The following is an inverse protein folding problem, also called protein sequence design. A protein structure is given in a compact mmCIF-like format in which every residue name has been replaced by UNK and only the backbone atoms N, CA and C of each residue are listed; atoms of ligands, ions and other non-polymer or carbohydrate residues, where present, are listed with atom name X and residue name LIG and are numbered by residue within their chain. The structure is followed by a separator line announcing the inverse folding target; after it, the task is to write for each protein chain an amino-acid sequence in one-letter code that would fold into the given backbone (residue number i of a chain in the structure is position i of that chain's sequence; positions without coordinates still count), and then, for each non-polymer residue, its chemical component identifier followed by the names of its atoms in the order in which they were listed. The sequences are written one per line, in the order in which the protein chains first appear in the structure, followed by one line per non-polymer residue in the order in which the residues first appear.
data_IF_439503397238
#
_entry.id   IF_439503397238
#
_cell.length_a   1.000
_cell.length_b   1.000
_cell.length_c   1.000
_cell.angle_alpha   90.00
_cell.angle_beta   90.00
_cell.angle_gamma   90.00
#
_symmetry.space_group_name_H-M   'P 1'
#
loop_
_entity.id
_entity.type
_entity.pdbx_description
1 polymer ?
#
# COMPACT_ATOMS: atom_id res chain seq x y z
N UNK A 1 5.35 1.58 31.33
CA UNK A 1 6.43 1.56 30.16
C UNK A 1 6.58 2.98 28.98
N UNK A 2 7.84 4.10 28.75
CA UNK A 2 7.41 4.74 27.72
C UNK A 2 7.70 4.09 26.46
N UNK A 3 7.49 4.31 25.39
CA UNK A 3 7.83 3.96 24.37
C UNK A 3 9.39 3.50 23.87
N UNK A 4 10.39 4.56 24.28
CA UNK A 4 11.50 4.62 23.92
C UNK A 4 11.87 3.59 25.03
N UNK A 5 11.47 3.27 26.24
CA UNK A 5 11.90 2.39 27.27
C UNK A 5 11.89 1.25 26.82
N UNK A 6 10.56 0.81 26.22
CA UNK A 6 10.57 -0.59 25.86
C UNK A 6 11.24 -0.65 24.34
N UNK A 7 11.56 0.05 23.51
CA UNK A 7 12.45 -0.45 22.59
C UNK A 7 14.10 -0.82 23.10
N UNK A 8 14.14 0.33 23.85
CA UNK A 8 16.00 0.00 24.44
C UNK A 8 15.88 -1.13 24.92
N UNK A 9 14.89 -1.49 25.85
CA UNK A 9 14.57 -3.14 26.32
C UNK A 9 14.95 -4.00 24.90
N UNK A 10 13.77 -3.91 24.10
CA UNK A 10 13.81 -4.71 22.73
C UNK A 10 15.31 -5.18 22.27
N UNK A 11 15.66 -3.81 22.06
CA UNK A 11 16.99 -3.88 21.51
C UNK A 11 18.27 -4.71 22.67
N UNK A 12 17.88 -4.24 23.99
CA UNK A 12 18.57 -4.98 24.93
C UNK A 12 18.67 -6.43 24.87
N UNK A 13 17.76 -6.99 24.57
CA UNK A 13 17.13 -8.35 25.01
C UNK A 13 17.32 -9.13 23.63
N UNK A 14 17.51 -8.60 22.15
CA UNK A 14 17.62 -8.93 21.22
C UNK A 14 19.00 -9.35 20.78
N UNK A 15 19.96 -8.37 21.43
CA UNK A 15 21.28 -8.08 21.92
C UNK A 15 21.59 -9.79 22.64
N UNK A 16 21.25 -9.83 23.50
CA UNK A 16 21.85 -10.83 24.57
C UNK A 16 21.39 -11.69 24.04
N UNK A 17 20.03 -12.05 23.21
CA UNK A 17 19.78 -13.42 22.41
C UNK A 17 20.69 -14.05 21.90
N UNK A 18 21.16 -12.84 21.01
CA UNK A 18 21.93 -13.36 19.73
C UNK A 18 23.43 -13.97 20.25
N UNK A 19 23.95 -13.16 21.55
CA UNK A 19 25.40 -13.73 22.42
C UNK A 19 24.92 -15.10 22.90
N UNK A 20 23.84 -15.78 23.14
CA UNK A 20 24.16 -16.74 23.82
C UNK A 20 24.32 -18.25 23.13
N UNK A 21 24.93 -18.93 23.94
CA UNK A 21 25.83 -20.10 22.78
C UNK A 21 24.84 -20.94 22.27
N UNK A 22 24.87 -21.65 20.91
CA UNK A 22 24.74 -21.89 19.67
C UNK A 22 23.43 -23.04 20.08
N UNK A 23 23.70 -23.34 20.88
CA UNK A 23 22.33 -24.45 22.00
C UNK A 23 20.97 -23.99 22.13
N UNK A 24 21.21 -23.05 22.57
CA UNK A 24 20.23 -22.06 22.69
C UNK A 24 19.60 -21.38 21.65
N UNK A 25 20.17 -21.34 20.33
CA UNK A 25 19.50 -20.40 19.50
C UNK A 25 18.26 -21.54 19.11
N UNK A 26 16.72 -20.64 18.25
CA UNK A 26 15.75 -21.30 18.42
C UNK A 26 15.92 -21.08 17.06
N UNK A 27 15.78 -22.31 16.39
CA UNK A 27 15.51 -22.56 15.10
C UNK A 27 14.23 -22.24 13.74
N UNK A 28 14.69 -21.46 13.39
CA UNK A 28 13.77 -20.51 12.60
C UNK A 28 12.62 -21.37 11.67
N UNK A 29 13.03 -22.57 11.19
CA UNK A 29 12.57 -23.26 10.11
C UNK A 29 11.26 -24.20 10.87
N UNK A 30 11.27 -24.38 12.34
CA UNK A 30 10.62 -24.90 13.47
C UNK A 30 9.75 -24.05 13.52
N UNK A 31 8.49 -24.50 14.13
CA UNK A 31 7.43 -23.07 15.08
C UNK A 31 8.14 -23.52 16.44
N UNK A 32 7.23 -22.17 16.55
CA UNK A 32 7.45 -21.47 18.06
C UNK A 32 7.12 -22.87 18.88
N UNK A 33 5.97 -23.15 18.60
CA UNK A 33 5.53 -23.73 20.20
C UNK A 33 6.28 -25.47 20.05
N UNK A 34 6.78 -25.98 18.97
CA UNK A 34 7.75 -26.90 18.93
C UNK A 34 8.57 -26.87 20.01
N UNK A 35 9.29 -25.77 20.07
CA UNK A 35 10.83 -24.69 20.87
C UNK A 35 10.29 -24.42 22.10
N UNK A 36 8.99 -23.63 22.68
CA UNK A 36 8.62 -23.89 23.88
C UNK A 36 9.04 -23.95 25.19
N UNK A 37 9.58 -25.12 25.09
CA UNK A 37 10.31 -25.50 26.28
C UNK A 37 11.69 -25.34 26.48
N UNK A 38 12.20 -25.17 25.13
CA UNK A 38 13.80 -24.48 25.31
C UNK A 38 13.45 -23.27 25.81
N UNK A 39 12.52 -22.66 25.36
CA UNK A 39 12.44 -21.01 26.01
C UNK A 39 12.05 -20.50 27.29
N UNK A 40 11.34 -21.32 28.11
CA UNK A 40 10.93 -21.49 28.93
C UNK A 40 11.68 -22.04 30.06
N UNK A 41 12.22 -22.79 29.47
CA UNK A 41 13.41 -23.66 30.72
C UNK A 41 14.46 -23.22 31.06
N UNK A 42 14.92 -22.23 29.76
CA UNK A 42 16.35 -21.68 29.44
C UNK A 42 16.57 -20.76 29.24
N UNK A 43 16.45 -20.18 27.82
CA UNK A 43 16.24 -18.65 27.13
C UNK A 43 15.80 -17.40 28.26
N UNK A 44 14.67 -17.63 28.76
CA UNK A 44 14.02 -16.59 29.44
C UNK A 44 14.56 -16.70 30.81
N UNK A 45 14.86 -17.69 31.44
CA UNK A 45 15.29 -17.36 33.17
C UNK A 45 16.76 -16.89 32.46
N UNK A 46 18.08 -17.33 31.46
CA UNK A 46 19.26 -16.31 31.36
C UNK A 46 18.96 -15.34 30.82
N UNK A 47 17.91 -14.73 30.35
CA UNK A 47 18.09 -13.49 30.18
C UNK A 47 17.33 -12.79 31.18
N UNK A 48 16.47 -13.26 31.93
CA UNK A 48 15.97 -12.41 33.52
C UNK A 48 17.13 -12.31 33.99
N UNK A 49 18.08 -13.06 34.23
CA UNK A 49 19.32 -13.16 34.80
C UNK A 49 20.62 -12.22 34.52
N UNK A 50 20.13 -11.75 32.80
CA UNK A 50 21.27 -10.61 32.31
C UNK A 50 20.67 -9.34 32.17
N UNK A 51 19.64 -9.46 32.40
CA UNK A 51 18.75 -8.13 31.90
C UNK A 51 18.95 -7.15 33.31
N UNK A 52 19.06 -5.76 32.98
CA UNK A 52 18.90 -5.07 34.14
C UNK A 52 17.32 -4.86 34.76
N UNK A 53 16.70 -5.77 35.71
CA UNK A 53 15.63 -5.73 36.39
C UNK A 53 15.05 -4.52 37.12
N UNK A 54 16.25 -3.51 37.12
CA UNK A 54 16.23 -2.25 38.16
C UNK A 54 15.80 -1.12 37.07
N UNK A 55 16.33 -0.87 36.40
CA UNK A 55 15.83 -0.02 35.19
C UNK A 55 14.39 -0.62 33.82
N UNK A 56 14.28 -2.03 34.21
CA UNK A 56 13.53 -2.73 33.57
C UNK A 56 12.36 -3.40 34.13
N UNK A 57 11.35 -3.06 35.29
CA UNK A 57 10.57 -3.62 35.90
C UNK A 57 9.58 -4.84 34.91
N UNK A 58 10.28 -6.10 34.43
CA UNK A 58 9.61 -6.80 33.61
C UNK A 58 9.60 -7.93 33.91
N UNK A 59 8.19 -9.06 34.15
CA UNK A 59 8.15 -10.46 33.94
C UNK A 59 8.79 -11.20 33.04
N UNK A 60 8.65 -12.54 33.41
CA UNK A 60 9.07 -13.43 32.27
C UNK A 60 8.07 -14.13 31.04
N UNK A 61 6.77 -13.43 31.49
CA UNK A 61 6.15 -13.35 29.85
C UNK A 61 6.09 -12.43 29.02
N UNK A 62 6.23 -11.32 29.45
CA UNK A 62 7.19 -10.42 28.57
C UNK A 62 8.66 -10.56 27.82
N UNK A 63 8.92 -11.38 28.44
CA UNK A 63 10.61 -11.56 27.33
C UNK A 63 9.52 -12.48 27.02
N UNK A 64 8.76 -13.65 27.30
CA UNK A 64 8.56 -14.71 26.38
C UNK A 64 7.88 -14.11 24.90
N UNK A 65 6.98 -13.23 25.38
CA UNK A 65 5.78 -12.41 24.56
C UNK A 65 7.10 -11.65 23.32
N UNK A 66 8.14 -10.97 23.52
CA UNK A 66 9.09 -10.14 22.64
C UNK A 66 10.02 -11.49 21.67
N UNK A 67 10.17 -12.20 22.47
CA UNK A 67 10.86 -13.75 21.73
C UNK A 67 10.15 -14.32 20.82
N UNK A 68 8.60 -14.45 21.30
CA UNK A 68 7.92 -14.93 20.25
C UNK A 68 7.48 -13.96 18.75
N UNK A 69 7.24 -12.54 18.99
CA UNK A 69 7.07 -11.90 18.79
C UNK A 69 8.39 -11.75 17.26
N UNK A 70 9.48 -11.83 17.68
CA UNK A 70 10.60 -12.23 16.78
C UNK A 70 11.13 -13.36 16.09
N UNK A 71 11.03 -14.74 16.67
CA UNK A 71 10.66 -15.58 15.96
C UNK A 71 9.92 -15.58 14.69
N UNK A 72 8.68 -14.78 15.14
CA UNK A 72 7.18 -15.12 13.83
C UNK A 72 7.78 -13.90 13.24
N UNK A 73 8.44 -12.99 13.77
CA UNK A 73 9.01 -11.89 11.98
C UNK A 73 10.62 -12.70 11.25
N UNK A 74 11.19 -13.01 11.91
CA UNK A 74 12.07 -13.89 11.08
C UNK A 74 12.24 -14.70 10.70
N UNK A 75 11.23 -15.41 10.41
CA UNK A 75 10.05 -16.50 9.98
C UNK A 75 9.30 -16.34 8.89
N UNK A 76 8.56 -15.25 8.66
CA UNK A 76 7.90 -14.38 8.30
C UNK A 76 8.83 -14.20 7.16
N UNK A 77 9.79 -13.51 7.15
CA UNK A 77 10.52 -12.87 6.78
C UNK A 77 11.58 -14.02 5.82
N UNK A 78 11.81 -15.28 6.16
CA UNK A 78 12.44 -16.25 5.72
C UNK A 78 11.44 -17.00 4.84
N UNK A 79 9.92 -16.88 4.82
CA UNK A 79 9.02 -17.49 3.80
C UNK A 79 8.96 -16.04 3.19
N UNK A 80 9.26 -15.13 3.00
CA UNK A 80 9.28 -13.74 1.90
C UNK A 80 9.96 -14.01 1.23
N UNK A 81 11.55 -14.76 1.65
CA UNK A 81 12.77 -14.92 1.05
C UNK A 81 12.62 -15.68 -0.20
N UNK A 82 12.25 -17.12 0.36
CA UNK A 82 11.88 -18.37 -0.17
C UNK A 82 10.98 -18.54 -1.65
N UNK A 83 9.83 -17.37 -1.48
CA UNK A 83 9.01 -17.39 -2.16
C UNK A 83 9.56 -17.11 -3.81
N UNK A 84 8.53 -17.95 -4.34
CA UNK A 84 9.22 -17.31 -5.96
C UNK A 84 8.53 -16.08 -6.37
N UNK A 85 9.95 -15.63 -7.54
CA UNK A 85 9.49 -14.10 -7.88
C UNK A 85 7.68 -13.68 -8.52
N UNK A 86 7.31 -14.95 -9.27
CA UNK A 86 5.90 -14.79 -9.96
C UNK A 86 5.41 -15.13 -8.28
N UNK A 87 5.32 -15.46 -7.39
CA UNK A 87 4.59 -15.28 -6.52
C UNK A 87 4.36 -13.78 -6.03
N UNK A 88 5.53 -13.45 -5.71
CA UNK A 88 5.77 -12.27 -5.42
C UNK A 88 5.16 -10.97 -5.85
N UNK A 89 4.83 -11.16 -7.37
CA UNK A 89 4.43 -10.20 -7.92
C UNK A 89 3.03 -10.43 -8.41
N UNK A 90 2.53 -11.33 -7.95
CA UNK A 90 1.07 -12.28 -8.14
C UNK A 90 0.72 -10.87 -6.80
N UNK A 91 1.66 -11.40 -5.30
CA UNK A 91 0.62 -10.82 -4.21
C UNK A 91 0.87 -9.75 -4.03
N UNK A 92 1.81 -8.93 -5.15
CA UNK A 92 2.16 -7.05 -4.85
C UNK A 92 0.98 -6.53 -5.49
N UNK A 93 0.94 -7.07 -6.72
CA UNK A 93 -0.23 -6.62 -7.67
C UNK A 93 -1.72 -6.77 -7.09
N UNK A 94 -1.86 -7.74 -6.44
CA UNK A 94 -3.34 -8.27 -5.14
C UNK A 94 -3.20 -7.24 -4.13
N UNK A 95 -1.97 -6.68 -3.69
CA UNK A 95 -2.21 -5.64 -2.39
C UNK A 95 -2.26 -4.40 -3.06
N UNK A 96 -2.02 -4.26 -4.38
CA UNK A 96 -1.94 -2.79 -5.23
C UNK A 96 -3.43 -2.56 -5.18
N UNK A 97 -4.22 -3.73 -6.24
CA UNK A 97 -5.74 -4.05 -6.41
C UNK A 97 -6.24 -3.47 -5.27
N UNK A 98 -6.36 -4.03 -3.71
CA UNK A 98 -6.74 -4.02 -2.92
C UNK A 98 -6.58 -2.73 -2.18
N UNK A 99 -5.41 -2.13 -1.91
CA UNK A 99 -5.25 -0.58 -1.87
C UNK A 99 -5.89 0.26 -2.56
N UNK A 100 -5.87 -0.08 -3.92
CA UNK A 100 -6.63 0.91 -4.61
C UNK A 100 -8.26 0.86 -4.05
N UNK A 101 -8.27 -0.03 -4.11
CA UNK A 101 -10.11 0.06 -3.73
C UNK A 101 -10.82 0.16 -2.08
N UNK A 102 -9.80 0.00 -1.17
CA UNK A 102 -9.71 0.79 -0.34
C UNK A 102 -9.44 2.31 0.02
N UNK A 103 -8.63 3.12 -0.87
CA UNK A 103 -8.45 4.26 -1.10
C UNK A 103 -9.87 5.00 -1.63
N UNK A 104 -10.57 3.82 -2.87
CA UNK A 104 -11.89 4.79 -3.63
C UNK A 104 -13.14 4.62 -2.24
N UNK A 105 -13.32 3.50 -1.33
CA UNK A 105 -14.12 3.47 -0.24
C UNK A 105 -13.92 4.52 0.69
N UNK A 106 -12.68 5.08 1.17
CA UNK A 106 -12.43 6.02 1.82
C UNK A 106 -12.80 7.20 0.83
N UNK A 107 -12.47 7.38 0.12
CA UNK A 107 -13.03 9.06 -0.76
C UNK A 107 -14.45 8.61 -0.84
N UNK A 108 -15.05 7.97 -1.26
CA UNK A 108 -16.64 8.01 -1.15
C UNK A 108 -17.28 8.03 -0.21
N UNK A 109 -17.04 7.30 0.99
CA UNK A 109 -17.24 7.76 2.59
C UNK A 109 -16.90 9.37 2.82
N UNK A 110 -15.91 9.68 2.51
CA UNK A 110 -15.67 11.41 3.26
C UNK A 110 -16.63 12.06 2.02
N UNK A 111 -16.94 11.69 1.08
CA UNK A 111 -17.80 12.45 -0.14
C UNK A 111 -19.53 12.62 0.36
N UNK A 112 -20.04 11.32 0.91
CA UNK A 112 -21.08 10.97 1.00
C UNK A 112 -21.27 11.92 2.32
N UNK A 113 -20.46 11.49 3.42
CA UNK A 113 -20.10 12.32 4.75
C UNK A 113 -20.57 13.78 4.85
N UNK A 114 -19.24 14.27 3.92
CA UNK A 114 -19.35 15.76 3.12
C UNK A 114 -20.78 16.36 2.98
N UNK A 115 -21.34 15.52 1.69
CA UNK A 115 -23.10 16.23 1.28
C UNK A 115 -23.71 15.64 2.10
N UNK A 116 -23.85 14.72 3.26
CA UNK A 116 -25.08 14.77 4.36
C UNK A 116 -24.78 15.75 5.25
N UNK A 117 -23.24 16.14 5.72
CA UNK A 117 -23.18 17.39 6.33
C UNK A 117 -23.25 19.01 6.06
N UNK A 118 -23.62 18.92 3.91
CA UNK A 118 -23.91 19.75 3.52
C UNK A 118 -25.43 20.00 3.21
N UNK A 119 -26.16 19.05 3.82
CA UNK A 119 -27.62 18.91 3.68
C UNK A 119 -27.58 18.94 2.26
N UNK A 120 -27.70 18.11 1.26
CA UNK A 120 -27.59 17.97 0.16
C UNK A 120 -28.93 17.69 -0.13
N UNK A 121 -29.76 18.40 -1.60
CA UNK A 121 -31.38 17.72 -1.32
C UNK A 121 -31.20 16.42 -2.32
N UNK A 122 -29.76 15.88 -2.80
CA UNK A 122 -30.09 14.52 -3.99
C UNK A 122 -29.18 13.42 -2.87
N UNK A 123 -28.42 13.78 -1.98
CA UNK A 123 -28.14 13.01 -1.08
C UNK A 123 -29.18 12.61 0.42
N UNK A 124 -29.91 13.33 0.47
CA UNK A 124 -30.78 13.36 1.14
C UNK A 124 -32.17 12.81 0.87
N UNK A 125 -32.39 12.04 -0.34
CA UNK A 125 -33.37 11.45 -0.67
C UNK A 125 -33.01 9.74 -0.81
N UNK A 126 -31.85 9.75 -0.09
CA UNK A 126 -31.54 7.96 0.07
C UNK A 126 -31.73 7.93 1.42
N UNK A 127 -32.03 6.97 1.77
CA UNK A 127 -32.02 6.35 3.38
C UNK A 127 -30.70 6.05 3.61
N UNK A 128 -30.37 5.87 4.75
CA UNK A 128 -28.74 5.39 5.82
C UNK A 128 -28.68 4.01 5.18
N UNK A 129 -29.78 3.61 5.13
CA UNK A 129 -29.96 2.08 4.91
C UNK A 129 -29.07 1.87 3.14
N UNK A 130 -29.73 2.58 2.38
CA UNK A 130 -29.47 2.62 0.55
C UNK A 130 -28.22 3.03 0.54
N UNK A 131 -27.78 3.94 1.14
CA UNK A 131 -26.13 5.18 0.88
C UNK A 131 -25.19 3.90 1.64
N UNK A 132 -25.82 3.03 2.83
CA UNK A 132 -24.67 1.92 2.61
C UNK A 132 -23.76 1.24 2.26
N UNK A 133 -24.32 0.69 1.30
CA UNK A 133 -24.11 -0.47 0.35
C UNK A 133 -22.82 0.13 -0.91
N UNK A 134 -23.00 1.36 -1.32
CA UNK A 134 -22.78 2.55 -2.27
C UNK A 134 -21.25 3.26 -1.49
N UNK A 135 -21.29 2.76 0.12
CA UNK A 135 -19.91 2.87 0.68
C UNK A 135 -19.22 1.90 1.17
N UNK A 136 -20.00 0.59 1.27
CA UNK A 136 -18.92 -0.33 2.03
C UNK A 136 -18.78 -1.57 0.88
N UNK A 137 -19.88 -1.95 0.07
CA UNK A 137 -20.01 -3.10 -0.96
C UNK A 137 -19.08 -2.78 -1.69
N UNK A 138 -18.52 -4.12 -2.62
CA UNK A 138 -17.41 -4.43 -3.74
C UNK A 138 -18.29 -3.97 -5.01
N UNK A 139 -19.59 -4.68 -5.05
CA UNK A 139 -20.24 -4.91 -5.86
C UNK A 139 -20.95 -3.70 -7.04
N UNK A 140 -21.15 -2.57 -6.03
CA UNK A 140 -21.80 -1.13 -6.62
C UNK A 140 -20.26 -0.40 -7.34
N UNK A 141 -18.97 -1.34 -7.78
CA UNK A 141 -18.05 -0.38 -8.08
C UNK A 141 -17.62 -1.37 -9.24
N UNK A 142 -17.12 -0.96 -10.86
CA UNK A 142 -16.51 -0.85 -11.94
C UNK A 142 -15.65 -2.15 -11.67
N UNK A 143 -15.83 -2.74 -12.23
CA UNK A 143 -14.41 -3.67 -12.06
C UNK A 143 -12.60 -3.15 -13.61
N UNK A 144 -12.12 -2.58 -12.81
CA UNK A 144 -11.03 -1.70 -13.32
C UNK A 144 -10.24 -3.08 -13.84
N UNK A 145 -10.38 -2.74 -15.09
CA UNK A 145 -9.49 -3.42 -15.70
C UNK A 145 -8.53 -2.84 -16.39
N UNK A 146 -7.28 -3.10 -15.92
CA UNK A 146 -6.01 -1.81 -16.05
C UNK A 146 -5.81 -2.07 -17.90
N UNK A 147 -5.94 -1.28 -18.33
CA UNK A 147 -5.58 -1.79 -19.93
C UNK A 147 -4.05 -1.37 -19.74
N UNK A 148 -3.54 -2.93 -19.61
CA UNK A 148 -2.89 -3.41 -19.30
C UNK A 148 -2.14 -4.62 -19.18
N UNK A 149 -3.10 -5.95 -19.13
CA UNK A 149 -2.69 -6.89 -18.81
C UNK A 149 -2.19 -7.66 -20.19
N UNK A 150 -2.62 -7.04 -20.91
CA UNK A 150 -2.17 -7.55 -22.50
C UNK A 150 -1.18 -6.40 -23.22
N UNK A 151 0.27 -5.61 -22.99
CA UNK A 151 0.88 -5.60 -23.93
C UNK A 151 1.93 -6.12 -23.75
N UNK A 152 2.88 -6.63 -24.82
CA UNK A 152 4.39 -7.41 -25.35
C UNK A 152 4.82 -6.24 -24.59
N UNK A 153 6.14 -6.61 -23.78
CA UNK A 153 7.31 -5.80 -23.34
C UNK A 153 7.70 -4.64 -24.05
N UNK A 154 7.51 -3.75 -23.37
CA UNK A 154 8.40 -2.08 -23.65
C UNK A 154 8.21 -1.06 -22.64
N UNK A 155 9.10 -1.11 -21.95
CA UNK A 155 9.95 -0.23 -20.78
C UNK A 155 9.39 1.20 -21.57
N UNK A 156 7.94 1.34 -20.92
CA UNK A 156 7.74 2.66 -20.92
C UNK A 156 7.71 4.01 -19.27
N UNK A 157 9.37 4.09 -19.19
CA UNK A 157 9.27 4.96 -17.80
C UNK A 157 8.15 6.35 -18.14
N UNK A 158 7.50 6.50 -17.74
CA UNK A 158 6.56 7.68 -17.33
C UNK A 158 7.58 8.46 -16.40
N UNK A 159 8.05 9.76 -17.81
CA UNK A 159 8.86 10.83 -17.69
C UNK A 159 7.88 12.15 -17.02
N UNK A 160 7.67 12.31 -15.78
CA UNK A 160 7.71 13.38 -15.53
C UNK A 160 7.97 14.56 -15.38
N UNK A 161 7.48 14.91 -16.66
CA UNK A 161 7.33 16.76 -17.03
C UNK A 161 6.67 17.96 -16.30
N UNK A 162 7.14 17.89 -14.85
CA UNK A 162 6.51 19.52 -14.63
C UNK A 162 7.77 20.51 -14.07
N UNK A 163 7.39 21.38 -14.93
CA UNK A 163 7.91 22.44 -14.79
C UNK A 163 7.60 23.82 -14.27
N UNK A 164 7.43 23.96 -13.20
CA UNK A 164 6.63 25.22 -13.20
C UNK A 164 7.57 26.75 -12.86
N UNK A 165 7.24 27.62 -14.54
CA UNK A 165 7.13 29.18 -14.60
C UNK A 165 7.84 29.17 -16.15
N UNK A 166 7.00 29.89 -17.01
CA UNK A 166 7.16 31.08 -17.98
C UNK A 166 6.08 32.00 -18.09
N UNK A 167 6.08 32.73 -17.66
CA UNK A 167 4.87 33.79 -18.25
C UNK A 167 4.82 34.12 -19.57
N UNK A 168 4.02 34.07 -20.41
CA UNK A 168 3.63 33.61 -21.57
C UNK A 168 2.50 34.96 -21.96
N UNK A 169 2.64 36.05 -22.24
CA UNK A 169 1.50 36.59 -23.11
C UNK A 169 1.23 36.08 -24.22
N UNK A 170 -0.26 36.96 -23.98
CA UNK A 170 -0.79 37.05 -25.46
C UNK A 170 -0.17 37.13 -26.38
N UNK A 171 -0.66 35.60 -27.91
CA UNK A 171 -0.80 36.61 -28.93
C UNK A 171 -1.37 35.18 -29.80
N UNK A 172 -2.51 35.15 -30.68
CA UNK A 172 -2.56 34.24 -31.51
C UNK A 172 -2.96 32.50 -31.68
N UNK A 173 -3.74 31.88 -32.24
CA UNK A 173 -4.31 30.28 -32.03
C UNK A 173 -3.75 30.46 -32.99
N UNK A 174 -2.54 29.52 -32.61
CA UNK A 174 -2.14 28.25 -33.75
C UNK A 174 -1.58 27.05 -32.60
N UNK A 175 -1.61 26.43 -31.29
CA UNK A 175 -2.09 26.01 -30.79
C UNK A 175 -3.18 24.65 -31.26
N UNK A 176 -2.83 23.78 -32.46
CA UNK A 176 -3.46 23.09 -32.98
C UNK A 176 -2.49 21.81 -32.51
N UNK A 177 -3.16 20.96 -31.83
CA UNK A 177 -2.49 19.42 -31.75
C UNK A 177 -2.24 18.67 -32.63
N UNK A 178 -0.92 18.01 -32.11
CA UNK A 178 0.39 17.48 -33.42
C UNK A 178 -0.65 16.58 -34.18
N UNK A 179 -1.26 15.96 -33.86
CA UNK A 179 -2.26 14.73 -34.41
C UNK A 179 -3.04 15.35 -35.32
N UNK A 180 -3.22 17.41 -35.37
CA UNK A 180 -4.24 17.62 -36.28
C UNK A 180 -3.00 17.67 -37.73
N UNK A 181 -1.42 17.58 -37.85
CA UNK A 181 -0.45 18.04 -38.64
C UNK A 181 -0.69 16.33 -39.46
N UNK A 182 -0.95 15.68 -39.00
CA UNK A 182 -0.25 14.18 -39.79
C UNK A 182 -1.26 13.24 -39.77
N UNK A 183 -2.17 13.06 -40.64
CA UNK A 183 -2.37 11.12 -40.65
C UNK A 183 -3.76 10.78 -39.86
N UNK A 184 -4.57 11.48 -39.66
CA UNK A 184 -5.89 11.07 -38.84
C UNK A 184 -6.86 10.60 -39.92
N UNK A 185 -6.90 9.25 -39.57
CA UNK A 185 -7.70 8.36 -40.72
C UNK A 185 -9.22 8.22 -39.78
N UNK A 186 -9.47 8.54 -38.98
CA UNK A 186 -10.55 8.01 -38.38
C UNK A 186 -12.19 8.99 -38.87
N UNK A 187 -13.01 8.71 -38.34
CA UNK A 187 -14.49 8.87 -38.95
C UNK A 187 -14.91 10.59 -39.17
N UNK A 188 -14.05 11.02 -37.99
CA UNK A 188 -14.60 12.75 -37.61
C UNK A 188 -13.51 13.25 -38.42
N UNK A 189 -12.36 12.77 -39.31
CA UNK A 189 -11.77 13.80 -40.57
C UNK A 189 -12.70 14.03 -41.55
N UNK A 190 -13.53 13.89 -42.01
CA UNK A 190 -14.42 14.82 -43.38
C UNK A 190 -14.82 15.45 -42.28
N UNK A 191 -15.67 15.78 -41.26
CA UNK A 191 -16.68 16.69 -40.94
C UNK A 191 -16.00 17.81 -40.42
N UNK A 192 -14.79 17.61 -39.87
CA UNK A 192 -13.70 18.53 -39.33
C UNK A 192 -12.70 19.83 -40.83
N UNK A 193 -12.72 18.70 -41.87
CA UNK A 193 -12.24 19.11 -42.87
C UNK A 193 -12.80 20.06 -43.55
N UNK A 194 -14.13 20.20 -43.38
CA UNK A 194 -15.39 20.58 -44.05
C UNK A 194 -15.99 21.81 -42.99
N UNK A 195 -15.37 21.82 -41.64
CA UNK A 195 -15.61 22.81 -41.12
C UNK A 195 -14.63 23.79 -41.46
N UNK A 196 -13.15 23.58 -41.52
CA UNK A 196 -12.33 24.12 -41.46
C UNK A 196 -12.57 25.09 -42.68
N UNK A 197 -12.96 24.63 -44.09
CA UNK A 197 -12.91 25.08 -45.61
C UNK A 197 -14.68 26.30 -45.33
N UNK A 198 -15.37 25.74 -44.45
CA UNK A 198 -16.24 27.22 -44.23
C UNK A 198 -15.77 28.32 -43.34
N UNK A 199 -14.31 28.09 -42.83
CA UNK A 199 -13.95 29.25 -41.89
C UNK A 199 -12.98 29.68 -42.71
N UNK A 200 -12.72 29.58 -43.99
CA UNK A 200 -11.67 30.01 -44.37
C UNK A 200 -12.39 30.69 -46.04
N UNK A 201 -13.25 30.43 -45.90
CA UNK A 201 -14.24 31.06 -47.12
C UNK A 201 -15.28 32.51 -46.70
N UNK A 202 -14.80 33.27 -45.46
CA UNK A 202 -15.33 34.02 -45.06
C UNK A 202 -14.70 35.06 -44.37
#
# INVERSE_FOLDING_TARGET
MTKDLREALRRDLFWKLARMPQETQLDIEKTFKSQKDLVVKTIVPNLMKTLDLDTYPIGEGVIYEMIHQQHHHKRDNLWIKNKSENDIKKETERKHRNSQRSEKRKKRSKTINNLKNLNDPLIQKFSNEELRPIITENGYHSLEISENSNTTKGNKKREWVYKPSEYVEETVPNSTPSWTKSGYDGPLKNPVVKAISKLQNK
#
